data_IF_030137846935
#
_entry.id   IF_030137846935
#
_cell.length_a   1.000
_cell.length_b   1.000
_cell.length_c   1.000
_cell.angle_alpha   90.00
_cell.angle_beta   90.00
_cell.angle_gamma   90.00
#
_symmetry.space_group_name_H-M   'P 1'
#
loop_
_entity.id
_entity.type
_entity.pdbx_description
1 polymer ?
#
# COMPACT_ATOMS: atom_id res chain seq x y z
N UNK A 1 0.55 -5.37 -47.44
CA UNK A 1 2.19 -5.45 -46.24
C UNK A 1 2.54 -4.03 -46.38
N UNK A 2 2.27 -3.44 -45.25
CA UNK A 2 2.36 -3.77 -43.92
C UNK A 2 1.47 -3.26 -42.30
N UNK A 3 1.41 -4.48 -41.43
CA UNK A 3 0.85 -3.94 -40.37
C UNK A 3 1.94 -3.15 -39.92
N UNK A 4 1.29 -1.97 -39.52
CA UNK A 4 1.41 -1.61 -37.77
C UNK A 4 0.90 -1.55 -36.65
N UNK A 5 1.51 -2.21 -35.86
CA UNK A 5 0.59 -2.50 -34.63
C UNK A 5 -0.04 -0.87 -34.03
N UNK A 6 -1.19 -1.37 -33.23
CA UNK A 6 -1.96 -0.32 -32.56
C UNK A 6 -1.41 -0.23 -31.04
N UNK A 7 0.41 -0.01 -31.09
CA UNK A 7 1.33 0.59 -29.95
C UNK A 7 1.02 2.03 -30.33
N UNK A 8 0.47 2.74 -29.34
CA UNK A 8 0.29 4.49 -29.53
C UNK A 8 1.54 4.57 -28.78
N UNK A 9 2.40 5.84 -29.02
CA UNK A 9 3.64 6.38 -28.57
C UNK A 9 3.16 6.82 -26.79
N UNK A 10 4.09 5.95 -25.84
CA UNK A 10 3.36 6.05 -24.72
C UNK A 10 3.53 7.58 -24.24
N UNK A 11 1.98 7.71 -23.34
CA UNK A 11 1.87 9.24 -23.51
C UNK A 11 3.09 9.84 -22.90
N UNK A 12 3.58 10.98 -22.94
CA UNK A 12 4.88 11.56 -22.37
C UNK A 12 4.96 12.09 -21.29
N UNK A 13 3.24 12.07 -20.12
CA UNK A 13 3.19 12.14 -19.07
C UNK A 13 3.89 10.68 -18.48
N UNK A 14 4.07 9.64 -19.12
CA UNK A 14 4.07 8.13 -18.08
C UNK A 14 6.04 8.40 -18.55
N UNK A 15 6.53 9.48 -19.24
CA UNK A 15 7.73 9.16 -19.02
C UNK A 15 8.53 9.04 -17.55
N UNK A 16 9.26 8.46 -17.19
CA UNK A 16 9.55 8.19 -16.04
C UNK A 16 10.70 9.14 -15.53
N UNK A 17 11.32 9.82 -16.76
CA UNK A 17 12.08 11.00 -17.07
C UNK A 17 11.02 12.53 -16.56
N UNK A 18 9.23 12.27 -16.73
CA UNK A 18 8.71 13.60 -16.71
C UNK A 18 8.69 14.17 -15.07
N UNK A 19 8.64 15.56 -14.81
CA UNK A 19 8.10 16.03 -13.84
C UNK A 19 7.50 14.95 -12.96
N UNK A 20 6.29 15.26 -13.19
CA UNK A 20 4.82 14.57 -13.11
C UNK A 20 5.43 13.28 -12.22
N UNK A 21 5.76 12.06 -13.18
CA UNK A 21 6.10 10.76 -12.08
C UNK A 21 7.18 11.24 -11.35
N UNK A 22 7.90 11.96 -11.63
CA UNK A 22 9.06 12.50 -9.74
C UNK A 22 7.87 12.70 -8.99
N UNK A 23 7.78 13.81 -9.33
CA UNK A 23 6.66 14.54 -7.84
C UNK A 23 5.43 13.11 -7.29
N UNK A 24 5.15 12.23 -8.39
CA UNK A 24 4.03 11.54 -7.57
C UNK A 24 5.07 10.54 -6.72
N UNK A 25 5.89 10.28 -7.04
CA UNK A 25 7.18 8.89 -6.73
C UNK A 25 7.38 9.45 -5.08
N UNK A 26 8.02 10.49 -5.01
CA UNK A 26 8.50 11.35 -4.14
C UNK A 26 7.38 11.76 -3.48
N UNK A 27 5.88 11.93 -3.24
CA UNK A 27 4.69 12.37 -2.84
C UNK A 27 4.64 10.64 -2.04
N UNK A 28 4.56 9.74 -3.05
CA UNK A 28 4.37 8.25 -2.30
C UNK A 28 5.02 7.88 -1.35
N UNK A 29 6.76 7.82 -1.81
CA UNK A 29 7.58 8.23 -0.27
C UNK A 29 7.45 8.23 0.71
N UNK A 30 6.95 9.50 0.79
CA UNK A 30 6.94 10.40 1.79
C UNK A 30 5.58 10.08 2.88
N UNK A 31 4.79 9.34 1.87
CA UNK A 31 3.51 8.42 2.69
C UNK A 31 3.76 7.77 3.68
N UNK A 32 3.13 7.43 5.02
CA UNK A 32 3.20 6.44 5.75
C UNK A 32 2.43 5.51 5.50
N UNK A 33 3.42 3.82 5.61
CA UNK A 33 2.29 2.88 4.97
C UNK A 33 0.63 3.08 6.11
N UNK A 34 -0.53 2.32 5.05
CA UNK A 34 -1.57 2.24 5.98
C UNK A 34 -1.65 1.01 7.08
N UNK A 35 -2.44 1.36 8.37
CA UNK A 35 -2.25 0.73 9.49
C UNK A 35 -2.18 -0.73 9.39
N UNK A 36 -1.27 -1.48 10.16
CA UNK A 36 -1.26 -3.00 10.58
C UNK A 36 -2.50 -3.70 10.61
N UNK A 37 -3.98 -2.94 11.02
CA UNK A 37 -4.78 -3.62 11.34
C UNK A 37 -5.55 -4.03 9.87
N UNK A 38 -5.34 -2.91 8.85
CA UNK A 38 -6.42 -3.37 7.19
C UNK A 38 -5.50 -4.34 6.98
N UNK A 39 -4.62 -5.32 7.42
CA UNK A 39 -4.01 -6.66 6.91
C UNK A 39 -5.31 -7.81 7.08
N UNK A 40 -6.35 -7.14 7.86
CA UNK A 40 -7.75 -8.34 8.32
C UNK A 40 -8.85 -7.81 7.65
N UNK A 41 -8.91 -6.53 7.11
CA UNK A 41 -10.07 -6.20 6.13
C UNK A 41 -9.72 -6.70 4.98
N UNK A 42 -11.18 -6.59 4.27
CA UNK A 42 -11.95 -7.17 2.88
C UNK A 42 -10.91 -8.32 2.43
N UNK A 43 -10.61 -9.32 3.50
CA UNK A 43 -10.25 -10.49 2.92
C UNK A 43 -11.99 -11.19 2.49
N UNK A 44 -12.72 -11.16 3.61
CA UNK A 44 -14.51 -11.75 3.30
C UNK A 44 -15.04 -9.89 3.43
N UNK A 45 -16.29 -10.39 2.83
CA UNK A 45 -17.35 -9.40 2.98
C UNK A 45 -17.49 -8.70 4.27
N UNK A 46 -17.39 -9.84 5.02
CA UNK A 46 -18.02 -9.47 6.63
C UNK A 46 -16.39 -10.33 6.97
N UNK A 47 -15.73 -9.70 8.43
CA UNK A 47 -14.77 -10.16 8.83
C UNK A 47 -15.06 -11.40 10.14
N UNK A 48 -14.69 -12.50 9.60
CA UNK A 48 -15.73 -14.15 10.56
C UNK A 48 -14.77 -13.63 11.86
N UNK A 49 -14.78 -14.18 13.24
CA UNK A 49 -15.06 -14.29 14.24
C UNK A 49 -13.38 -14.51 14.67
N UNK A 50 -12.97 -15.60 14.26
CA UNK A 50 -11.83 -16.00 14.23
C UNK A 50 -10.69 -14.97 13.52
N UNK A 51 -10.99 -14.21 12.77
CA UNK A 51 -9.99 -13.14 12.07
C UNK A 51 -10.10 -11.79 12.95
N UNK A 52 -11.26 -11.64 13.64
CA UNK A 52 -11.44 -10.53 14.73
C UNK A 52 -10.95 -11.25 16.06
N UNK A 53 -10.51 -12.14 16.08
CA UNK A 53 -9.88 -12.67 17.03
C UNK A 53 -8.08 -11.86 17.30
N UNK A 54 -7.66 -12.76 16.27
CA UNK A 54 -6.04 -13.09 15.50
C UNK A 54 -5.97 -11.19 15.12
N UNK A 55 -6.75 -10.26 15.07
CA UNK A 55 -6.82 -8.61 14.72
C UNK A 55 -6.45 -8.25 16.23
N UNK A 56 -7.31 -8.28 17.09
CA UNK A 56 -7.14 -8.44 18.63
C UNK A 56 -5.86 -9.27 19.13
N UNK A 57 -4.97 -10.00 18.94
CA UNK A 57 -4.42 -10.62 19.36
C UNK A 57 -3.05 -9.99 18.86
N UNK A 58 -2.85 -9.16 17.52
CA UNK A 58 -1.91 -8.44 17.07
C UNK A 58 -1.98 -7.53 17.89
N UNK A 59 -3.25 -6.75 17.55
CA UNK A 59 -3.43 -5.43 18.68
C UNK A 59 -2.30 -5.40 19.95
N UNK A 60 -2.80 -5.99 21.14
CA UNK A 60 -2.32 -6.55 22.33
C UNK A 60 -0.60 -6.93 22.15
N UNK A 61 -0.05 -7.81 21.12
CA UNK A 61 1.16 -8.20 20.96
C UNK A 61 2.23 -6.54 19.97
N UNK A 62 1.04 -5.49 19.81
CA UNK A 62 2.33 -4.80 19.46
C UNK A 62 1.62 -3.73 20.50
N UNK A 63 0.99 -3.72 21.63
CA UNK A 63 1.19 -2.80 22.71
C UNK A 63 2.38 -2.91 23.52
N UNK A 64 2.16 -4.85 23.58
CA UNK A 64 3.66 -5.07 24.70
C UNK A 64 4.90 -5.42 24.47
N UNK A 65 4.93 -5.80 22.28
CA UNK A 65 6.18 -5.57 22.02
C UNK A 65 6.16 -4.79 20.27
N UNK A 66 6.03 -3.43 20.88
CA UNK A 66 5.76 -2.63 19.71
C UNK A 66 7.11 -2.01 19.34
N UNK A 67 7.71 -2.45 20.40
CA UNK A 67 9.17 -1.20 20.14
C UNK A 67 10.57 -2.37 19.24
N UNK A 68 9.84 -3.65 18.61
CA UNK A 68 10.66 -4.56 17.71
C UNK A 68 9.73 -3.91 16.31
N UNK A 69 9.00 -2.98 16.22
CA UNK A 69 8.49 -2.86 15.03
C UNK A 69 8.81 -1.82 14.72
N UNK A 70 8.85 -0.90 13.07
CA UNK A 70 9.06 -0.29 12.70
C UNK A 70 7.40 0.49 12.54
N UNK A 71 7.07 0.70 13.60
CA UNK A 71 5.62 1.62 13.82
C UNK A 71 5.75 2.48 13.41
N UNK A 72 6.53 3.48 13.35
CA UNK A 72 6.28 4.90 13.48
C UNK A 72 6.27 4.94 11.65
N UNK A 73 6.68 4.37 11.01
CA UNK A 73 5.97 4.26 9.39
C UNK A 73 4.69 4.15 8.91
N UNK A 74 4.08 3.88 10.22
CA UNK A 74 2.47 3.43 9.74
C UNK A 74 1.37 4.57 10.31
N UNK A 75 0.31 4.47 9.99
CA UNK A 75 -0.67 5.10 10.25
C UNK A 75 -1.42 4.44 10.96
N UNK A 76 -1.54 5.35 12.32
CA UNK A 76 -1.65 4.73 13.69
C UNK A 76 -3.51 5.26 13.81
#
# INVERSE_FOLDING_TARGET
ILGGGGWDPLDPRLDPGSPQVMEAFEAAERKPKPSPQLLFSDVYREMPPNLRRQQAQLERHLQHYGEHYNLEHFQM
#
